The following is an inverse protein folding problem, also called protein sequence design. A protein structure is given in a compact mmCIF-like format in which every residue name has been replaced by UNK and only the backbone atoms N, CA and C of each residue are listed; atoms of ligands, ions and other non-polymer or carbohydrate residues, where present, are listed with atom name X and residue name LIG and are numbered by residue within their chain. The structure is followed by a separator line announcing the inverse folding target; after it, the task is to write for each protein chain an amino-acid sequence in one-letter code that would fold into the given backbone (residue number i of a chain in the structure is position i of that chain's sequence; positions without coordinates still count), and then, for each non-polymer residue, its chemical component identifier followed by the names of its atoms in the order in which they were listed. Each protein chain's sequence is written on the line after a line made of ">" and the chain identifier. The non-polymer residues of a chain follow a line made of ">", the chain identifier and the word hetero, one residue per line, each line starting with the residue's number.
data_IF_994709639416
#
_entry.id   IF_994709639416
#
_cell.length_a   1.000
_cell.length_b   1.000
_cell.length_c   1.000
_cell.angle_alpha   90.00
_cell.angle_beta   90.00
_cell.angle_gamma   90.00
#
_symmetry.space_group_name_H-M   'P 1'
#
loop_
_entity.id
_entity.type
_entity.pdbx_description
1 polymer ?
#
# COMPACT_ATOMS: atom_id res chain seq x y z
N UNK A 1 -9.51 23.33 15.13
CA UNK A 1 -8.46 22.11 15.45
C UNK A 1 -9.49 21.52 15.77
N UNK A 2 -10.80 20.97 16.49
CA UNK A 2 -11.58 19.97 16.70
C UNK A 2 -11.88 18.88 15.46
N UNK A 3 -12.25 19.85 14.03
CA UNK A 3 -12.97 19.09 12.89
C UNK A 3 -11.87 18.86 12.05
N UNK A 4 -10.68 18.93 12.42
CA UNK A 4 -9.56 18.15 11.67
C UNK A 4 -9.42 16.91 12.42
N UNK A 5 -9.43 16.81 13.68
CA UNK A 5 -9.29 15.08 13.98
C UNK A 5 -10.39 14.74 13.87
N UNK A 6 -11.98 15.18 13.59
CA UNK A 6 -13.04 14.16 13.38
C UNK A 6 -13.04 14.02 12.28
N UNK A 7 -12.27 14.81 10.88
CA UNK A 7 -11.83 14.61 9.41
C UNK A 7 -10.80 13.06 9.65
N UNK A 8 -10.18 13.60 10.45
CA UNK A 8 -8.99 12.00 10.66
C UNK A 8 -9.79 10.83 10.70
N UNK A 9 -10.58 11.38 12.04
CA UNK A 9 -10.87 9.73 12.70
C UNK A 9 -12.50 9.37 11.55
N UNK A 10 -13.43 10.41 11.23
CA UNK A 10 -14.16 10.01 10.17
C UNK A 10 -13.48 9.29 8.37
N UNK A 11 -12.07 9.83 8.42
CA UNK A 11 -11.59 8.68 7.29
C UNK A 11 -10.67 7.32 7.96
N UNK A 12 -10.46 7.49 8.43
CA UNK A 12 -10.03 5.78 9.36
C UNK A 12 -10.98 5.05 10.07
N UNK A 13 -12.23 5.75 10.00
CA UNK A 13 -13.39 4.42 9.94
C UNK A 13 -13.85 4.87 8.91
N UNK A 14 -14.41 5.33 7.97
CA UNK A 14 -14.11 4.55 6.36
C UNK A 14 -13.45 3.63 6.03
N UNK A 15 -12.07 3.28 6.25
CA UNK A 15 -11.39 2.66 6.21
C UNK A 15 -11.56 1.55 6.62
N UNK A 16 -11.61 1.40 8.28
CA UNK A 16 -12.17 0.01 8.70
C UNK A 16 -13.73 -0.48 8.29
N UNK A 17 -14.58 -0.08 7.83
CA UNK A 17 -15.88 -0.42 7.09
C UNK A 17 -15.29 -1.30 5.42
N UNK A 18 -14.75 -0.58 4.83
CA UNK A 18 -14.27 -0.94 3.56
C UNK A 18 -13.53 -2.00 3.81
N UNK A 19 -12.30 -2.08 4.29
CA UNK A 19 -11.57 -3.31 4.67
C UNK A 19 -12.42 -4.76 5.62
N UNK A 20 -13.19 -3.99 6.11
CA UNK A 20 -14.34 -5.17 7.11
C UNK A 20 -14.67 -6.13 5.43
N UNK A 21 -15.40 -5.61 4.35
CA UNK A 21 -15.34 -6.06 3.69
C UNK A 21 -14.61 -6.92 2.87
N UNK A 22 -13.37 -6.26 2.53
CA UNK A 22 -11.89 -7.44 2.19
C UNK A 22 -11.57 -8.56 3.14
N UNK A 23 -11.84 -8.18 4.64
CA UNK A 23 -11.40 -9.31 4.98
C UNK A 23 -12.13 -10.38 5.21
N UNK A 24 -13.72 -10.33 4.91
CA UNK A 24 -14.58 -11.16 4.51
C UNK A 24 -14.33 -11.76 3.27
N UNK A 25 -14.09 -11.20 2.32
CA UNK A 25 -13.23 -11.75 0.79
C UNK A 25 -12.46 -12.55 0.59
N UNK A 26 -11.20 -12.28 1.82
CA UNK A 26 -10.16 -12.75 2.15
C UNK A 26 -10.72 -14.57 3.13
N UNK A 27 -11.61 -14.30 4.20
CA UNK A 27 -11.56 -15.43 5.15
C UNK A 27 -13.48 -14.80 5.31
N UNK A 28 -13.72 -15.74 4.77
CA UNK A 28 -15.19 -15.64 4.92
C UNK A 28 -15.65 -16.00 6.18
N UNK A 29 -16.57 -15.26 7.36
CA UNK A 29 -17.10 -15.90 8.16
C UNK A 29 -18.42 -15.18 8.82
N UNK A 30 -19.63 -15.65 9.54
CA UNK A 30 -20.36 -14.64 10.17
C UNK A 30 -21.80 -14.95 8.89
N UNK A 31 -21.95 -15.70 7.97
CA UNK A 31 -22.96 -16.25 6.78
C UNK A 31 -23.22 -17.38 6.79
N UNK A 32 -24.57 -17.44 6.25
CA UNK A 32 -24.66 -18.83 5.73
C UNK A 32 -25.45 -18.76 3.95
N UNK A 33 -25.63 -19.24 3.29
CA UNK A 33 -26.37 -19.49 2.00
C UNK A 33 -27.86 -19.99 2.57
N UNK A 34 -28.84 -19.32 2.64
CA UNK A 34 -30.19 -20.17 2.70
C UNK A 34 -30.74 -20.01 0.59
N UNK A 35 -30.96 -21.31 0.88
CA UNK A 35 -31.73 -22.39 -0.09
C UNK A 35 -32.93 -21.79 -0.44
N UNK A 36 -33.65 -20.69 0.50
CA UNK A 36 -34.84 -20.70 0.14
C UNK A 36 -35.19 -19.15 -0.88
N UNK A 37 -34.02 -18.07 -0.58
CA UNK A 37 -34.17 -16.99 -1.75
C UNK A 37 -32.55 -17.07 -2.15
N UNK A 38 -31.82 -18.11 -2.28
CA UNK A 38 -30.69 -18.61 -2.70
C UNK A 38 -29.71 -17.71 -2.67
N UNK A 39 -29.30 -17.06 -1.53
CA UNK A 39 -28.32 -15.79 -1.30
C UNK A 39 -27.47 -16.34 -0.14
N UNK A 40 -26.71 -15.69 -0.30
CA UNK A 40 -25.54 -15.70 0.81
C UNK A 40 -26.43 -14.60 1.78
N UNK A 41 -26.92 -14.92 3.04
CA UNK A 41 -27.42 -14.19 4.56
C UNK A 41 -26.38 -14.18 5.37
N UNK A 42 -26.24 -12.76 5.67
CA UNK A 42 -25.43 -12.22 6.78
C UNK A 42 -26.39 -12.99 8.24
N UNK A 43 -25.74 -13.47 9.08
CA UNK A 43 -26.03 -14.28 10.62
C UNK A 43 -25.30 -13.40 11.32
N UNK A 44 -24.14 -13.11 11.78
CA UNK A 44 -23.57 -13.10 12.37
C UNK A 44 -22.70 -11.64 12.25
N UNK A 45 -23.23 -10.34 12.74
CA UNK A 45 -22.42 -9.24 12.26
C UNK A 45 -21.35 -8.92 13.23
N UNK A 46 -21.32 -9.00 14.84
CA UNK A 46 -20.32 -9.15 15.63
C UNK A 46 -19.05 -10.49 14.92
N UNK A 47 -19.41 -11.34 14.14
CA UNK A 47 -18.36 -12.45 14.15
C UNK A 47 -17.63 -11.29 12.90
N UNK A 48 -18.08 -10.74 11.76
CA UNK A 48 -17.66 -9.71 10.36
C UNK A 48 -16.73 -8.95 11.60
N UNK A 49 -17.32 -8.25 12.36
CA UNK A 49 -15.82 -7.40 12.98
C UNK A 49 -14.91 -7.82 14.07
N UNK A 50 -15.32 -8.60 14.21
CA UNK A 50 -14.18 -9.98 15.01
C UNK A 50 -12.73 -10.44 14.03
N UNK A 51 -13.55 -10.51 12.58
CA UNK A 51 -12.67 -10.88 11.45
C UNK A 51 -10.83 -10.73 11.97
N UNK A 52 -10.47 -12.14 12.13
CA UNK A 52 -8.52 -12.26 12.58
C UNK A 52 -8.15 -10.88 11.60
N UNK A 53 -8.66 -11.46 10.36
CA UNK A 53 -8.17 -10.57 9.10
C UNK A 53 -8.14 -9.43 9.39
N UNK A 54 -9.41 -8.67 9.35
CA UNK A 54 -9.50 -7.39 9.31
C UNK A 54 -8.69 -6.84 10.53
N UNK A 55 -8.33 -7.47 12.00
CA UNK A 55 -7.25 -6.82 12.62
C UNK A 55 -5.91 -7.15 12.22
N UNK A 56 -5.74 -7.72 11.22
CA UNK A 56 -3.99 -7.69 10.47
C UNK A 56 -3.57 -6.43 9.57
N UNK A 57 -5.08 -6.62 8.48
CA UNK A 57 -4.98 -5.82 7.42
C UNK A 57 -5.43 -4.09 7.67
N UNK A 58 -6.54 -3.83 8.76
CA UNK A 58 -6.66 -2.44 9.22
C UNK A 58 -5.69 -1.67 9.76
N UNK A 59 -4.72 -2.14 10.90
CA UNK A 59 -3.25 -1.58 11.48
C UNK A 59 -2.13 -1.63 10.46
N UNK A 60 -2.31 -2.25 9.17
CA UNK A 60 -1.19 -2.39 8.66
C UNK A 60 -1.52 -1.03 7.11
N UNK A 61 -2.67 -0.92 6.83
CA UNK A 61 -3.00 -0.05 6.06
C UNK A 61 -3.19 1.51 6.72
N UNK A 62 -3.45 1.67 7.81
CA UNK A 62 -3.32 2.93 8.26
C UNK A 62 -2.30 2.77 8.63
N UNK A 63 -0.77 2.20 8.93
CA UNK A 63 0.57 2.80 8.44
C UNK A 63 0.82 3.06 7.40
N UNK A 64 0.36 2.18 6.63
CA UNK A 64 0.49 2.81 5.28
C UNK A 64 0.22 4.20 4.42
N UNK A 65 -0.97 4.48 5.15
CA UNK A 65 -1.27 5.79 4.50
C UNK A 65 -0.67 7.24 5.56
N UNK A 66 -0.31 6.87 6.61
CA UNK A 66 0.86 7.76 7.07
C UNK A 66 1.93 7.98 6.60
N UNK A 67 2.64 6.86 6.32
CA UNK A 67 4.06 6.55 5.31
C UNK A 67 3.81 7.73 4.32
N UNK A 68 2.77 7.13 2.97
CA UNK A 68 2.38 8.29 1.95
C UNK A 68 1.97 9.19 2.05
N UNK A 69 1.35 9.69 3.19
CA UNK A 69 0.85 11.44 3.59
C UNK A 69 2.47 11.79 3.69
N UNK A 70 3.39 11.68 4.54
CA UNK A 70 4.70 11.82 5.19
C UNK A 70 5.19 12.07 3.32
N UNK A 71 5.64 10.88 2.92
CA UNK A 71 5.89 11.28 1.83
C UNK A 71 5.71 11.96 0.66
N UNK A 72 4.63 12.52 0.53
CA UNK A 72 4.00 13.71 -0.03
C UNK A 72 3.97 15.15 0.55
N UNK A 73 4.42 15.01 1.85
CA UNK A 73 4.50 16.47 2.40
C UNK A 73 6.02 16.78 2.48
N UNK A 74 6.88 15.39 2.32
CA UNK A 74 8.51 15.14 2.39
C UNK A 74 8.55 16.34 1.03
N UNK A 75 7.98 15.62 -0.06
CA UNK A 75 8.38 15.74 -1.42
C UNK A 75 8.17 16.87 -2.39
N UNK A 76 6.96 17.60 -1.74
CA UNK A 76 6.70 18.88 -1.96
C UNK A 76 7.36 19.88 -1.31
N UNK A 77 7.58 19.71 0.07
CA UNK A 77 8.56 20.50 0.21
C UNK A 77 10.19 20.55 -0.02
N UNK A 78 10.76 19.37 -0.48
CA UNK A 78 11.55 19.29 -1.25
C UNK A 78 11.94 19.80 -2.57
N UNK A 79 10.91 19.44 -3.20
CA UNK A 79 10.23 20.56 -4.74
C UNK A 79 10.50 22.05 -4.57
N UNK A 80 9.77 22.34 -3.15
CA UNK A 80 9.59 23.91 -3.10
C UNK A 80 11.14 24.54 -2.70
N UNK A 81 11.70 23.89 -1.78
CA UNK A 81 13.47 24.28 -1.36
C UNK A 81 13.93 23.77 -2.92
N UNK A 82 13.89 23.00 -3.93
CA UNK A 82 14.71 23.30 -5.23
C UNK A 82 14.74 24.94 -5.58
N UNK A 83 13.37 25.04 -5.96
CA UNK A 83 12.65 26.26 -6.74
C UNK A 83 13.15 27.53 -6.31
N UNK A 84 14.20 27.12 -4.98
CA UNK A 84 14.52 28.57 -4.15
C UNK A 84 13.43 29.79 -4.04
N UNK A 85 12.49 29.86 -3.04
CA UNK A 85 12.05 30.82 -2.82
C UNK A 85 12.45 31.16 -1.17
N UNK A 86 13.51 32.01 -1.27
CA UNK A 86 14.61 32.10 0.25
C UNK A 86 14.02 32.37 1.34
N UNK A 87 12.43 33.00 1.18
CA UNK A 87 11.25 33.46 2.08
C UNK A 87 10.78 32.38 3.23
N UNK A 88 11.22 30.99 2.97
CA UNK A 88 10.14 30.16 3.36
C UNK A 88 10.91 29.00 3.67
N UNK A 89 12.12 29.11 3.62
CA UNK A 89 13.00 27.84 4.08
C UNK A 89 12.47 27.37 5.79
N UNK A 90 12.34 27.91 6.38
CA UNK A 90 12.14 27.43 7.98
C UNK A 90 10.84 26.42 7.70
N UNK A 91 9.87 26.86 7.05
CA UNK A 91 8.65 26.32 6.95
C UNK A 91 8.93 24.79 5.98
N UNK A 92 9.63 25.00 4.80
CA UNK A 92 9.96 23.51 4.63
C UNK A 92 10.71 22.79 5.62
N UNK A 93 11.80 23.32 6.19
CA UNK A 93 12.51 22.82 6.84
C UNK A 93 11.19 21.48 8.03
N UNK A 94 10.64 22.74 8.54
CA UNK A 94 9.56 22.23 9.59
C UNK A 94 9.14 21.15 9.46
N UNK A 95 8.14 21.33 8.37
CA UNK A 95 7.19 20.64 7.47
C UNK A 95 8.05 19.12 7.30
N UNK A 96 9.02 19.00 6.57
CA UNK A 96 10.19 17.65 6.23
C UNK A 96 10.29 17.19 7.94
N UNK A 97 10.38 17.72 8.76
CA UNK A 97 10.31 17.23 9.92
C UNK A 97 9.53 16.23 10.83
N UNK A 98 8.35 17.06 10.49
CA UNK A 98 7.17 16.31 11.28
C UNK A 98 7.03 15.46 9.91
N UNK A 99 6.85 15.42 8.84
CA UNK A 99 6.55 14.34 7.95
C UNK A 99 7.42 13.24 8.41
N UNK A 100 9.21 13.75 8.08
CA UNK A 100 9.76 12.41 8.71
C UNK A 100 9.43 11.74 9.82
N UNK A 101 9.11 12.23 10.94
CA UNK A 101 8.55 11.66 11.88
C UNK A 101 7.37 10.62 12.10
N UNK A 102 6.50 11.04 11.18
CA UNK A 102 5.49 10.51 11.21
C UNK A 102 5.80 9.08 10.23
N UNK A 103 6.67 9.88 9.13
CA UNK A 103 6.82 8.16 8.45
C UNK A 103 7.98 7.26 9.17
N UNK A 104 8.18 7.74 10.31
CA UNK A 104 8.59 6.51 11.02
C UNK A 104 8.21 5.52 11.83
N UNK A 105 7.20 6.94 12.32
CA UNK A 105 5.89 5.74 13.07
C UNK A 105 5.02 4.81 12.17
N UNK A 106 5.09 5.50 10.85
CA UNK A 106 4.26 4.73 9.83
C UNK A 106 5.38 3.04 9.25
N UNK A 107 6.59 3.48 9.26
CA UNK A 107 7.56 2.49 9.00
C UNK A 107 7.24 1.68 10.14
N UNK A 108 7.23 1.89 11.08
CA UNK A 108 7.74 0.86 12.08
C UNK A 108 6.48 0.36 12.59
N UNK A 109 5.38 0.57 12.12
CA UNK A 109 4.12 0.09 12.41
C UNK A 109 3.38 -0.55 11.04
N UNK A 110 4.24 -0.69 9.88
CA UNK A 110 4.27 -1.48 8.77
C UNK A 110 5.04 -2.38 9.21
N UNK A 111 6.37 -2.41 9.52
CA UNK A 111 7.12 -3.26 9.66
C UNK A 111 6.90 -4.47 11.27
N UNK A 112 6.14 -4.01 11.94
CA UNK A 112 5.24 -4.71 12.88
C UNK A 112 3.74 -5.41 12.24
N UNK A 113 3.16 -5.02 11.96
CA UNK A 113 1.81 -5.49 11.29
C UNK A 113 1.85 -6.19 10.17
N UNK A 114 2.94 -6.10 9.15
CA UNK A 114 3.23 -6.58 8.35
C UNK A 114 4.04 -8.31 8.82
N UNK A 115 4.58 -8.27 9.54
CA UNK A 115 5.39 -9.18 10.01
C UNK A 115 4.47 -10.52 10.52
N UNK A 116 3.87 -9.59 11.65
CA UNK A 116 2.80 -10.46 11.97
C UNK A 116 1.63 -10.76 10.66
N UNK A 117 1.30 -10.22 9.67
CA UNK A 117 0.48 -10.86 8.68
C UNK A 117 1.39 -11.71 8.25
N UNK A 118 2.17 -11.90 7.79
CA UNK A 118 2.91 -12.75 7.32
C UNK A 118 3.49 -14.24 7.54
N UNK A 119 3.60 -14.07 9.35
CA UNK A 119 3.31 -15.37 9.77
C UNK A 119 2.00 -15.83 9.47
N UNK A 120 0.53 -14.96 10.12
CA UNK A 120 -1.04 -16.00 9.95
C UNK A 120 -0.93 -16.31 8.10
N UNK A 121 -0.31 -15.46 7.68
CA UNK A 121 -0.37 -16.00 5.94
C UNK A 121 0.03 -17.16 5.99
N UNK A 122 0.62 -17.87 6.36
CA UNK A 122 0.97 -19.55 6.13
C UNK A 122 -0.20 -20.33 6.85
N UNK A 123 -0.97 -19.93 7.67
CA UNK A 123 -2.19 -21.01 8.01
C UNK A 123 -3.34 -20.70 7.17
N UNK A 124 -3.29 -19.53 6.91
CA UNK A 124 -4.82 -18.61 6.95
C UNK A 124 -5.06 -19.14 4.90
N UNK A 125 -3.82 -18.41 4.26
CA UNK A 125 -3.98 -18.75 2.84
C UNK A 125 -2.48 -19.15 2.60
N UNK A 126 -2.06 -20.51 2.52
CA UNK A 126 -0.61 -20.93 2.39
C UNK A 126 -0.14 -20.46 1.08
N UNK A 127 -1.29 -20.33 -0.12
CA UNK A 127 -0.53 -20.72 -1.59
C UNK A 127 -0.06 -19.19 -1.67
N UNK A 128 -1.03 -18.25 -0.89
CA UNK A 128 -0.47 -17.00 -0.82
C UNK A 128 1.58 -16.49 -0.74
N UNK A 129 1.06 -17.62 0.43
CA UNK A 129 2.82 -17.41 1.26
C UNK A 129 3.69 -17.83 0.51
N UNK A 130 3.26 -18.62 0.02
CA UNK A 130 4.55 -19.94 -0.94
C UNK A 130 4.59 -18.91 -2.13
N UNK A 131 3.50 -18.04 -3.06
CA UNK A 131 4.04 -17.60 -3.81
C UNK A 131 4.42 -16.07 -3.46
N UNK A 132 4.40 -15.28 -2.43
CA UNK A 132 5.02 -14.22 -1.73
C UNK A 132 6.84 -14.59 -1.74
N UNK A 133 6.92 -15.92 -1.37
CA UNK A 133 8.10 -16.21 -1.19
C UNK A 133 8.95 -16.79 -2.30
N UNK A 134 8.52 -17.74 -3.35
CA UNK A 134 8.79 -18.16 -4.57
C UNK A 134 9.50 -19.81 -4.23
N UNK A 135 8.59 -20.00 -3.17
CA UNK A 135 8.55 -21.80 -2.82
C UNK A 135 7.61 -22.60 -3.86
N UNK A 136 8.31 -23.25 -4.96
CA UNK A 136 7.62 -24.34 -5.87
C UNK A 136 7.57 -25.80 -4.69
N UNK A 137 8.79 -26.12 -4.28
CA UNK A 137 8.79 -27.27 -3.32
C UNK A 137 8.68 -26.91 -2.01
N UNK A 138 8.45 -27.67 -0.91
CA UNK A 138 8.64 -27.68 0.56
C UNK A 138 10.39 -27.19 0.66
N UNK A 139 10.49 -26.66 1.55
CA UNK A 139 11.60 -25.99 2.10
C UNK A 139 12.20 -26.22 3.49
N UNK A 140 12.61 -26.31 4.23
CA UNK A 140 13.47 -26.14 5.35
C UNK A 140 12.55 -27.67 6.18
N UNK A 141 12.17 -27.46 7.55
CA UNK A 141 12.04 -28.52 8.41
C UNK A 141 12.05 -28.42 9.99
N UNK A 142 12.19 -29.09 10.45
CA UNK A 142 11.71 -29.01 11.91
C UNK A 142 13.42 -28.62 12.38
N UNK A 143 14.48 -29.24 12.08
CA UNK A 143 15.48 -29.52 12.08
C UNK A 143 16.23 -28.55 10.85
N UNK A 144 15.86 -27.90 10.11
CA UNK A 144 16.33 -27.73 8.82
C UNK A 144 16.00 -26.19 8.67
N UNK A 145 16.92 -24.85 8.22
CA UNK A 145 16.81 -24.15 7.91
C UNK A 145 15.64 -23.79 6.33
N UNK A 146 15.30 -22.79 5.89
CA UNK A 146 14.55 -22.41 4.79
C UNK A 146 15.88 -21.15 3.93
N UNK A 147 16.05 -21.31 3.05
CA UNK A 147 16.53 -20.57 2.35
C UNK A 147 15.50 -19.63 1.73
N UNK A 148 16.07 -18.15 2.11
CA UNK A 148 15.23 -16.39 1.21
C UNK A 148 15.83 -16.29 0.08
N UNK A 149 14.88 -16.49 -1.12
CA UNK A 149 14.79 -16.05 -2.44
C UNK A 149 15.19 -14.35 -2.60
N UNK A 150 16.23 -13.79 -2.78
CA UNK A 150 16.51 -12.42 -3.21
C UNK A 150 15.71 -11.81 -4.64
N UNK A 151 15.86 -12.95 -5.85
CA UNK A 151 15.58 -12.75 -6.82
C UNK A 151 15.47 -14.37 -7.14
N UNK A 152 13.97 -14.80 -7.91
CA UNK A 152 13.86 -15.95 -8.81
C UNK A 152 12.79 -15.23 -9.78
N UNK A 153 12.89 -16.71 -10.87
CA UNK A 153 11.96 -16.64 -12.01
C UNK A 153 11.15 -18.14 -11.56
N UNK A 154 9.98 -18.37 -11.52
CA UNK A 154 8.77 -19.19 -12.18
C UNK A 154 8.12 -19.18 -13.64
N UNK A 155 8.70 -20.29 -14.19
CA UNK A 155 7.98 -20.20 -15.14
C UNK A 155 6.40 -20.79 -15.22
N UNK A 156 5.64 -19.75 -15.85
CA UNK A 156 4.49 -20.34 -15.29
C UNK A 156 3.66 -21.26 -16.13
N UNK A 157 4.37 -21.87 -17.09
CA UNK A 157 3.65 -23.11 -17.41
C UNK A 157 3.74 -24.38 -16.78
N UNK A 158 5.09 -24.52 -16.52
CA UNK A 158 5.61 -25.56 -15.17
C UNK A 158 5.51 -25.32 -13.97
N UNK A 159 4.85 -24.33 -13.54
CA UNK A 159 4.93 -23.75 -11.71
C UNK A 159 6.44 -23.79 -11.44
N UNK A 160 7.56 -24.17 -11.85
CA UNK A 160 8.96 -24.85 -11.31
C UNK A 160 9.66 -23.47 -11.63
N UNK A 161 10.27 -23.29 -10.34
CA UNK A 161 11.43 -22.25 -10.13
C UNK A 161 12.50 -22.83 -11.07
N UNK A 162 12.80 -21.91 -11.89
CA UNK A 162 13.80 -21.88 -13.02
C UNK A 162 15.68 -21.47 -12.62
N UNK A 163 15.51 -20.73 -11.83
CA UNK A 163 16.21 -19.88 -11.20
C UNK A 163 16.07 -19.23 -10.30
N UNK A 164 17.04 -19.10 -8.52
CA UNK A 164 16.98 -18.64 -8.00
C UNK A 164 18.11 -17.99 -6.99
N UNK A 165 17.84 -16.63 -6.72
CA UNK A 165 19.50 -16.42 -5.80
C UNK A 165 19.15 -16.31 -4.50
N UNK A 166 19.71 -17.31 -3.60
CA UNK A 166 19.39 -17.95 -2.16
C UNK A 166 19.89 -16.93 -1.19
N UNK A 167 19.34 -16.34 -0.05
CA UNK A 167 20.30 -16.74 1.01
C UNK A 167 20.10 -17.40 2.36
N UNK A 168 20.81 -18.36 2.51
CA UNK A 168 20.48 -19.62 3.61
C UNK A 168 19.91 -19.04 4.77
N UNK A 169 19.33 -19.67 5.78
CA UNK A 169 18.52 -19.33 6.65
C UNK A 169 17.61 -18.05 6.96
N UNK A 170 17.64 -17.06 6.12
CA UNK A 170 17.24 -16.26 5.97
C UNK A 170 15.34 -16.51 6.28
N UNK A 171 14.76 -16.95 5.65
CA UNK A 171 13.37 -17.20 5.82
C UNK A 171 12.91 -18.07 6.87
N UNK A 172 13.63 -19.05 7.35
CA UNK A 172 13.32 -19.34 9.23
C UNK A 172 13.18 -18.27 9.72
N UNK A 173 14.18 -17.24 9.96
CA UNK A 173 14.12 -16.43 10.51
C UNK A 173 12.68 -15.38 10.32
N UNK A 174 12.47 -15.20 8.81
CA UNK A 174 11.87 -14.16 8.59
C UNK A 174 10.05 -14.80 9.00
N UNK A 175 10.03 -16.00 8.20
CA UNK A 175 8.54 -16.88 8.41
C UNK A 175 8.20 -17.64 9.61
N UNK A 176 9.30 -17.89 10.97
CA UNK A 176 9.23 -18.67 12.10
C UNK A 176 9.90 -18.10 13.03
N UNK A 177 10.57 -16.70 12.93
CA UNK A 177 11.09 -16.22 14.41
C UNK A 177 12.25 -17.03 14.81
N UNK A 178 12.83 -18.20 14.26
CA UNK A 178 13.65 -19.35 14.64
C UNK A 178 15.15 -19.54 13.41
N UNK A 179 15.71 -20.10 13.97
CA UNK A 179 16.97 -20.67 12.92
C UNK A 179 16.68 -21.83 12.43
N UNK A 180 15.35 -22.52 12.68
CA UNK A 180 14.89 -23.89 12.01
C UNK A 180 13.50 -23.19 12.09
N UNK A 181 12.63 -24.32 10.81
CA UNK A 181 11.43 -23.78 10.61
C UNK A 181 10.86 -24.09 8.78
N UNK A 182 10.02 -25.03 8.54
CA UNK A 182 9.95 -25.25 7.19
C UNK A 182 8.71 -24.25 6.75
N UNK A 183 8.64 -24.49 5.21
CA UNK A 183 7.14 -23.80 4.42
C UNK A 183 7.06 -24.74 3.39
N UNK A 184 5.68 -24.79 3.15
CA UNK A 184 5.02 -25.56 2.14
C UNK A 184 5.53 -24.77 1.04
N UNK A 185 5.47 -25.42 -0.27
CA UNK A 185 5.59 -25.04 -1.49
C UNK A 185 4.24 -25.12 -2.36
N UNK A 186 4.06 -23.95 -3.35
CA UNK A 186 2.95 -24.72 -3.97
C UNK A 186 2.55 -26.13 -4.78
N UNK A 187 3.55 -26.49 -5.18
CA UNK A 187 3.00 -28.04 -5.98
C UNK A 187 2.14 -28.65 -4.78
N UNK A 188 2.80 -28.85 -3.62
CA UNK A 188 1.87 -29.49 -2.44
C UNK A 188 0.77 -28.77 -2.29
N UNK A 189 0.65 -27.34 -1.88
CA UNK A 189 -0.62 -26.43 -1.48
C UNK A 189 -1.79 -26.75 -2.79
N UNK A 190 -1.20 -26.62 -4.01
CA UNK A 190 -2.06 -27.45 -5.07
C UNK A 190 -2.70 -28.39 -4.86
N UNK A 191 -2.09 -29.75 -4.35
CA UNK A 191 -3.32 -30.21 -4.33
C UNK A 191 -4.12 -30.84 -3.03
N UNK A 192 -3.93 -29.99 -2.30
CA UNK A 192 -4.40 -29.87 -0.96
C UNK A 192 -5.68 -29.25 -1.17
N UNK A 193 -5.35 -28.09 -1.78
CA UNK A 193 -7.14 -27.40 -2.58
C UNK A 193 -7.43 -28.15 -3.40
N UNK A 194 -7.01 -29.07 -4.42
CA UNK A 194 -7.66 -29.97 -5.36
C UNK A 194 -8.37 -31.08 -4.15
N UNK A 195 -7.64 -31.77 -3.40
CA UNK A 195 -8.34 -32.54 -2.23
C UNK A 195 -9.72 -32.14 -1.96
N UNK A 196 -9.57 -30.81 -1.09
CA UNK A 196 -10.50 -30.18 -0.76
C UNK A 196 -11.94 -29.27 -1.19
N UNK A 197 -11.47 -28.86 -2.72
CA UNK A 197 -12.57 -27.72 -3.32
C UNK A 197 -12.97 -28.41 -4.60
N UNK A 198 -12.05 -29.63 -5.29
CA UNK A 198 -12.66 -30.47 -6.28
C UNK A 198 -14.09 -30.86 -6.54
N UNK A 199 -14.49 -31.58 -5.36
CA UNK A 199 -15.85 -31.71 -5.48
C UNK A 199 -16.58 -30.44 -5.44
N UNK A 200 -16.39 -29.24 -5.07
CA UNK A 200 -17.47 -27.95 -5.09
C UNK A 200 -17.47 -27.35 -6.28
N UNK A 201 -15.95 -27.26 -7.03
CA UNK A 201 -15.94 -26.64 -7.92
C UNK A 201 -14.71 -27.32 -9.11
N UNK A 202 -14.92 -28.16 -8.87
CA UNK A 202 -14.39 -29.65 -10.33
C UNK A 202 -12.55 -29.57 -10.09
N UNK A 203 -12.87 -30.45 -11.01
CA UNK A 203 -11.09 -30.84 -11.07
C UNK A 203 -10.37 -30.21 -11.85
N UNK A 204 -10.71 -29.45 -13.04
CA UNK A 204 -10.55 -28.66 -13.84
C UNK A 204 -9.93 -27.47 -13.41
N UNK A 205 -10.21 -26.67 -12.05
CA UNK A 205 -9.41 -25.80 -11.44
C UNK A 205 -8.43 -25.53 -11.41
N UNK A 206 -8.07 -24.38 -11.83
CA UNK A 206 -6.42 -24.03 -11.24
C UNK A 206 -6.34 -23.17 -10.39
N UNK A 207 -5.37 -23.82 -9.53
CA UNK A 207 -5.29 -22.94 -7.87
C UNK A 207 -3.98 -22.32 -8.11
N UNK A 208 -2.89 -22.32 -9.09
CA UNK A 208 -1.53 -21.52 -9.44
C UNK A 208 -1.94 -20.31 -9.34
N UNK A 209 -1.16 -19.37 -8.52
CA UNK A 209 -1.19 -17.89 -8.99
C UNK A 209 -0.53 -17.42 -9.75
N UNK A 210 -0.41 -16.44 -10.35
CA UNK A 210 0.65 -15.71 -11.21
C UNK A 210 2.28 -15.73 -10.23
N UNK A 211 2.39 -16.29 -9.83
CA UNK A 211 3.83 -16.63 -8.80
C UNK A 211 4.67 -15.64 -9.07
N UNK A 212 5.20 -15.25 -10.45
CA UNK A 212 6.34 -14.09 -10.47
C UNK A 212 5.51 -12.65 -10.18
N UNK A 213 3.88 -12.46 -10.70
CA UNK A 213 3.95 -10.98 -10.08
C UNK A 213 3.75 -10.75 -8.82
N UNK A 214 3.55 -12.32 -8.00
CA UNK A 214 2.89 -12.16 -6.33
C UNK A 214 4.57 -11.54 -5.63
N UNK A 215 5.64 -12.44 -6.83
CA UNK A 215 6.98 -12.63 -5.64
C UNK A 215 7.60 -11.07 -5.94
N UNK A 216 7.26 -10.51 -7.23
CA UNK A 216 8.31 -9.32 -7.39
C UNK A 216 7.68 -8.36 -6.49
N UNK A 217 5.93 -7.76 -6.55
CA UNK A 217 4.87 -7.15 -6.00
C UNK A 217 5.20 -7.28 -4.85
N UNK A 218 5.22 -8.56 -3.64
CA UNK A 218 5.65 -8.54 -2.56
C UNK A 218 7.20 -8.05 -2.24
N UNK A 219 8.37 -8.26 -2.97
CA UNK A 219 9.39 -7.63 -2.96
C UNK A 219 9.38 -6.09 -2.73
N UNK A 220 8.84 -5.83 -3.81
CA UNK A 220 8.37 -4.04 -3.97
C UNK A 220 8.50 -3.68 -2.87
N UNK A 221 7.14 -3.94 -2.26
CA UNK A 221 6.17 -3.61 -0.96
C UNK A 221 7.41 -3.89 -0.21
N UNK A 222 7.89 -4.99 0.66
CA UNK A 222 8.37 -4.74 1.92
C UNK A 222 10.01 -4.70 1.31
N UNK A 223 11.08 -4.57 0.38
CA UNK A 223 12.23 -3.92 0.65
C UNK A 223 12.00 -2.49 0.47
N UNK A 224 10.98 -1.36 0.26
CA UNK A 224 10.50 -0.46 -0.11
C UNK A 224 10.12 0.33 1.56
N UNK A 225 9.56 -0.31 2.36
CA UNK A 225 9.53 -0.21 3.68
C UNK A 225 10.68 0.57 4.58
N UNK A 226 11.54 -0.66 4.51
CA UNK A 226 12.99 -0.03 4.80
C UNK A 226 14.05 0.67 4.38
N UNK A 227 13.95 0.66 3.24
CA UNK A 227 14.36 1.76 1.94
C UNK A 227 13.65 3.38 2.97
N UNK A 228 12.32 3.10 2.87
CA UNK A 228 11.16 4.70 3.75
C UNK A 228 11.51 5.10 4.52
N UNK A 229 11.61 3.94 5.39
CA UNK A 229 12.44 4.24 7.22
C UNK A 229 13.52 5.19 7.06
N UNK A 230 14.90 4.40 6.11
CA UNK A 230 16.03 5.06 5.79
C UNK A 230 16.60 6.54 5.90
N UNK A 231 15.64 6.73 4.33
CA UNK A 231 15.10 8.02 4.15
C UNK A 231 14.64 9.08 4.75
N UNK A 232 13.59 8.64 5.63
CA UNK A 232 12.87 9.10 6.87
C UNK A 232 13.80 9.59 7.84
N UNK A 233 14.89 8.86 8.50
CA UNK A 233 15.79 8.50 8.77
C UNK A 233 17.02 9.96 8.87
N UNK A 234 17.62 9.97 7.57
CA UNK A 234 18.39 10.79 6.98
C UNK A 234 17.89 12.34 6.65
N UNK A 235 16.38 12.29 6.36
CA UNK A 235 15.41 13.58 6.68
C UNK A 235 15.67 14.05 7.46
N UNK A 236 15.36 13.46 8.91
CA UNK A 236 15.78 14.32 10.28
C UNK A 236 17.02 14.47 10.58
N UNK A 237 17.97 13.76 10.30
CA UNK A 237 19.11 14.10 10.44
C UNK A 237 19.83 15.08 9.92
N UNK A 238 19.51 15.67 8.38
CA UNK A 238 19.74 16.49 7.31
C UNK A 238 19.24 17.93 7.83
N UNK A 239 17.92 17.45 8.75
CA UNK A 239 17.19 19.25 8.89
C UNK A 239 17.25 19.47 10.49
N UNK A 240 18.24 18.87 10.95
CA UNK A 240 18.72 19.32 12.47
C UNK A 240 19.76 20.20 12.54
N UNK A 241 19.42 21.57 13.60
CA UNK A 241 20.09 22.88 13.68
C UNK A 241 21.69 22.66 13.48
N UNK A 242 22.03 21.57 14.02
CA UNK A 242 23.70 21.04 14.35
C UNK A 242 24.54 20.57 13.30
N UNK A 243 23.47 20.18 12.18
CA UNK A 243 23.96 18.90 10.84
C UNK A 243 24.74 19.89 10.18
N UNK A 244 25.74 19.13 9.89
CA UNK A 244 27.00 19.31 8.70
C UNK A 244 26.18 19.54 7.60
N UNK A 245 25.02 18.75 7.02
CA UNK A 245 24.64 18.17 6.53
C UNK A 245 22.78 18.70 6.29
N UNK A 246 23.25 19.85 5.47
CA UNK A 246 22.38 20.68 4.90
C UNK A 246 21.18 20.22 4.11
N UNK A 247 20.42 20.06 3.76
CA UNK A 247 19.19 19.12 2.83
C UNK A 247 19.37 20.43 1.90
N UNK A 248 19.12 21.99 2.24
CA UNK A 248 19.26 22.69 1.06
C UNK A 248 19.96 22.90 0.07
N UNK A 249 21.57 22.63 0.77
CA UNK A 249 22.34 22.91 -0.12
C UNK A 249 23.15 21.77 -0.88
N UNK A 250 22.23 20.51 -0.98
CA UNK A 250 22.35 19.62 -1.88
C UNK A 250 21.23 19.42 -2.51
N UNK A 251 21.28 19.67 -4.52
CA UNK A 251 20.15 19.55 -4.75
C UNK A 251 19.58 17.98 -5.30
N UNK A 252 20.69 17.55 -5.74
CA UNK A 252 20.31 15.84 -5.51
C UNK A 252 19.55 15.27 -4.60
N UNK A 253 20.23 15.47 -3.34
CA UNK A 253 19.36 15.11 -1.67
C UNK A 253 17.59 15.54 -2.23
N UNK A 254 17.38 16.63 -2.74
CA UNK A 254 15.99 17.26 -2.70
C UNK A 254 15.45 16.16 -4.19
N UNK A 255 16.19 16.25 -4.98
CA UNK A 255 15.81 15.18 -6.28
C UNK A 255 15.15 13.89 -5.47
N UNK A 256 15.64 13.59 -5.05
CA UNK A 256 15.37 12.35 -3.96
C UNK A 256 14.22 12.38 -3.47
N UNK A 257 14.24 13.46 -2.11
CA UNK A 257 12.87 13.35 -1.24
C UNK A 257 11.50 14.01 -2.62
N UNK A 258 12.22 14.98 -3.46
CA UNK A 258 10.87 15.19 -4.45
C UNK A 258 10.49 13.96 -5.23
N UNK A 259 11.00 12.99 -5.44
CA UNK A 259 10.71 12.15 -6.46
C UNK A 259 10.11 10.62 -5.72
N UNK A 260 10.84 10.66 -4.19
CA UNK A 260 10.33 9.45 -3.14
C UNK A 260 8.89 10.04 -2.59
N UNK A 261 8.33 11.27 -3.28
CA UNK A 261 6.51 11.61 -2.96
C UNK A 261 5.86 10.14 -3.63
N UNK A 262 6.33 9.79 -4.92
CA UNK A 262 5.15 8.75 -5.56
C UNK A 262 5.90 7.17 -5.30
N UNK A 263 6.79 7.28 -4.57
CA UNK A 263 7.43 5.96 -4.53
C UNK A 263 6.42 4.46 -3.42
N UNK A 264 5.65 5.60 -2.44
CA UNK A 264 4.95 4.72 -1.47
C UNK A 264 3.43 4.35 -2.25
N UNK A 265 3.11 5.17 -3.35
CA UNK A 265 1.96 4.65 -4.03
C UNK A 265 2.49 3.16 -4.70
N UNK A 266 3.77 3.08 -5.21
CA UNK A 266 3.83 2.09 -6.13
C UNK A 266 3.99 0.48 -5.05
N UNK A 267 4.52 0.91 -3.88
CA UNK A 267 4.78 0.23 -2.97
C UNK A 267 3.07 -0.64 -2.29
N UNK A 268 2.23 0.54 -2.17
CA UNK A 268 1.11 0.41 -1.65
C UNK A 268 0.27 -0.41 -3.19
N UNK A 269 0.10 -0.19 -3.93
CA UNK A 269 -0.13 -0.59 -5.30
C UNK A 269 0.39 -2.34 -5.89
N UNK A 270 1.48 -2.53 -5.06
CA UNK A 270 2.14 -3.65 -5.03
C UNK A 270 1.92 -4.66 -4.05
N UNK A 271 0.87 -3.95 -2.69
CA UNK A 271 0.88 -4.63 -1.49
C UNK A 271 -0.53 -5.41 -1.98
N UNK A 272 -1.47 -4.37 -2.38
CA UNK A 272 -2.98 -4.35 -3.02
C UNK A 272 -2.73 -5.64 -4.18
N UNK A 273 -1.63 -5.70 -5.14
CA UNK A 273 -1.85 -6.95 -5.60
C UNK A 273 -1.91 -8.00 -5.62
N UNK A 274 -0.57 -7.96 -4.50
CA UNK A 274 -0.37 -9.59 -3.32
C UNK A 274 -1.42 -9.57 -2.59
N UNK A 275 -2.80 -9.01 -2.39
CA UNK A 275 -3.92 -9.25 -1.31
C UNK A 275 -4.47 -9.98 -2.51
N UNK A 276 -4.70 -9.17 -3.61
CA UNK A 276 -6.31 -9.22 -3.99
C UNK A 276 -5.46 -10.42 -5.17
N UNK A 277 -4.70 -10.76 -6.25
CA UNK A 277 -4.36 -11.69 -7.25
C UNK A 277 -3.70 -12.75 -6.10
N UNK A 278 -3.15 -12.59 -5.05
CA UNK A 278 -3.04 -14.02 -3.76
C UNK A 278 -4.44 -14.16 -3.79
N UNK A 279 -5.53 -13.89 -4.10
CA UNK A 279 -6.67 -15.03 -3.97
C UNK A 279 -7.71 -15.25 -4.66
N UNK A 280 -6.95 -15.55 -5.76
CA UNK A 280 -6.94 -15.75 -7.13
C UNK A 280 -7.19 -17.47 -7.09
N UNK A 281 -8.38 -18.19 -7.06
CA UNK A 281 -9.29 -18.02 -8.46
C UNK A 281 -10.42 -17.18 -7.89
N UNK A 282 -10.46 -17.05 -6.43
CA UNK A 282 -11.64 -16.68 -5.72
C UNK A 282 -12.17 -14.94 -5.54
N UNK A 283 -13.18 -14.42 -5.94
CA UNK A 283 -13.67 -13.47 -5.37
C UNK A 283 -13.76 -13.69 -3.70
N UNK A 284 -14.51 -14.68 -3.50
CA UNK A 284 -14.62 -15.09 -1.95
C UNK A 284 -14.23 -16.09 -1.64
N UNK A 285 -13.16 -16.01 -1.06
CA UNK A 285 -12.04 -17.31 -0.91
C UNK A 285 -12.63 -18.91 -0.53
N UNK A 286 -12.98 -19.33 -1.23
CA UNK A 286 -13.15 -21.07 -1.06
C UNK A 286 -14.89 -20.90 -0.89
N UNK A 287 -15.74 -19.71 -1.56
CA UNK A 287 -17.07 -19.75 -1.63
C UNK A 287 -17.18 -19.07 -3.26
N UNK A 288 -16.83 -18.12 -3.68
CA UNK A 288 -17.12 -17.60 -5.15
C UNK A 288 -16.08 -17.83 -5.90
N UNK A 289 -16.08 -18.36 -7.30
CA UNK A 289 -14.88 -18.35 -7.96
C UNK A 289 -15.08 -16.68 -9.13
N UNK A 290 -13.94 -16.74 -9.68
CA UNK A 290 -13.55 -15.45 -10.76
C UNK A 290 -14.66 -15.57 -11.52
N UNK A 291 -14.67 -16.86 -11.94
CA UNK A 291 -15.32 -17.27 -13.08
C UNK A 291 -17.23 -17.31 -12.94
N UNK A 292 -17.90 -17.61 -11.87
CA UNK A 292 -18.60 -17.68 -11.44
C UNK A 292 -19.39 -16.07 -11.41
N UNK A 293 -18.47 -15.12 -10.86
CA UNK A 293 -18.68 -13.77 -10.80
C UNK A 293 -18.47 -12.87 -11.83
N UNK A 294 -19.13 -13.14 -13.14
CA UNK A 294 -19.01 -12.79 -14.03
C UNK A 294 -20.09 -12.72 -14.62
N UNK A 295 -20.64 -11.08 -15.17
CA UNK A 295 -22.47 -10.84 -15.42
C UNK A 295 -22.72 -11.53 -16.64
N UNK A 296 -23.37 -12.46 -16.88
CA UNK A 296 -23.50 -12.96 -18.41
C UNK A 296 -24.05 -12.59 -19.06
N UNK A 297 -24.58 -11.01 -18.90
CA UNK A 297 -25.75 -10.33 -19.84
C UNK A 297 -24.72 -9.24 -20.30
N UNK A 298 -23.74 -9.20 -19.84
CA UNK A 298 -22.48 -8.27 -20.68
C UNK A 298 -21.38 -8.55 -21.39
N UNK A 299 -21.84 -7.64 -22.62
CA UNK A 299 -21.17 -8.03 -23.53
C UNK A 299 -19.50 -7.27 -23.58
N UNK A 300 -18.84 -8.29 -24.37
CA UNK A 300 -17.21 -8.04 -24.23
C UNK A 300 -16.94 -6.17 -25.13
N UNK A 301 -17.75 -6.03 -25.72
CA UNK A 301 -18.04 -4.53 -26.40
C UNK A 301 -18.43 -3.53 -24.95
N UNK A 302 -19.26 -4.15 -24.64
CA UNK A 302 -20.02 -2.65 -23.56
C UNK A 302 -18.60 -2.59 -22.38
N UNK A 303 -17.49 -4.25 -22.48
CA UNK A 303 -16.57 -4.24 -21.21
C UNK A 303 -15.51 -2.87 -21.72
N UNK A 304 -15.20 -3.15 -22.66
CA UNK A 304 -14.27 -2.84 -23.25
C UNK A 304 -14.42 -0.84 -23.56
N UNK A 305 -15.59 -0.97 -24.04
CA UNK A 305 -16.50 0.40 -24.19
C UNK A 305 -16.11 1.58 -22.71
N UNK A 306 -16.75 0.65 -21.88
CA UNK A 306 -16.69 1.78 -20.45
C UNK A 306 -15.09 1.40 -19.70
N UNK A 307 -14.60 0.04 -20.09
CA UNK A 307 -13.03 0.35 -19.22
C UNK A 307 -12.06 1.26 -19.98
N UNK A 308 -12.25 1.66 -21.34
CA UNK A 308 -11.82 3.13 -21.86
C UNK A 308 -12.57 4.28 -21.45
N UNK A 309 -13.96 4.24 -21.29
CA UNK A 309 -14.19 5.99 -21.05
C UNK A 309 -13.82 5.88 -19.40
N UNK A 310 -13.82 4.81 -18.32
CA UNK A 310 -13.08 4.37 -17.08
C UNK A 310 -11.76 5.47 -17.18
N UNK A 311 -10.87 4.50 -18.08
CA UNK A 311 -9.38 5.14 -18.38
C UNK A 311 -9.56 6.50 -18.64
N UNK A 312 -9.98 6.99 -19.68
CA UNK A 312 -10.01 8.63 -20.24
C UNK A 312 -10.14 9.29 -19.16
N UNK A 313 -11.44 8.91 -18.40
CA UNK A 313 -11.88 9.92 -17.25
C UNK A 313 -11.27 10.16 -16.00
N UNK A 314 -10.84 9.15 -15.98
CA UNK A 314 -9.90 8.40 -14.36
C UNK A 314 -8.11 9.53 -14.92
N UNK A 315 -7.56 9.39 -16.04
CA UNK A 315 -6.17 9.69 -16.74
C UNK A 315 -6.62 11.49 -16.77
N UNK A 316 -7.56 11.71 -17.10
CA UNK A 316 -7.99 13.69 -17.23
C UNK A 316 -7.68 14.01 -15.77
N UNK A 317 -8.58 12.88 -14.90
CA UNK A 317 -8.74 13.55 -13.39
C UNK A 317 -7.43 13.97 -13.03
N UNK A 318 -6.70 12.90 -12.93
CA UNK A 318 -5.26 12.77 -12.51
C UNK A 318 -4.67 13.52 -13.19
N UNK A 319 -4.39 13.61 -14.36
CA UNK A 319 -3.67 15.21 -14.80
C UNK A 319 -4.18 16.40 -14.73
N UNK A 320 -5.84 16.17 -14.45
CA UNK A 320 -6.15 17.79 -13.93
C UNK A 320 -5.35 17.98 -12.33
N UNK A 321 -5.12 16.57 -11.53
CA UNK A 321 -5.01 16.90 -10.25
C UNK A 321 -3.36 17.46 -10.22
N UNK A 322 -2.81 16.39 -11.03
CA UNK A 322 -1.06 16.99 -11.19
C UNK A 322 -0.83 18.34 -11.63
N UNK A 323 -1.82 18.98 -12.34
CA UNK A 323 -1.48 20.55 -12.90
C UNK A 323 -1.63 21.45 -11.75
N UNK A 324 -3.09 21.09 -11.17
CA UNK A 324 -4.00 22.02 -10.09
C UNK A 324 -2.33 21.97 -8.90
N UNK A 325 -1.90 20.52 -8.18
CA UNK A 325 -1.44 20.69 -7.32
C UNK A 325 0.27 21.19 -7.35
N UNK A 326 0.44 21.03 -9.04
CA UNK A 326 2.07 21.76 -9.25
C UNK A 326 1.50 23.52 -9.31
N UNK A 327 0.31 23.90 -9.46
CA UNK A 327 0.14 25.35 -9.28
C UNK A 327 -0.01 25.91 -8.32
N UNK A 328 -0.77 25.25 -7.34
CA UNK A 328 -0.36 25.43 -5.49
C UNK A 328 0.76 25.61 -5.38
N UNK A 329 1.57 24.26 -5.54
CA UNK A 329 2.98 24.38 -4.80
C UNK A 329 3.82 25.19 -5.68
N UNK A 330 3.56 25.74 -6.84
CA UNK A 330 4.47 27.07 -7.36
C UNK A 330 4.11 27.93 -6.53
N UNK A 331 2.92 28.13 -6.55
CA UNK A 331 1.98 29.25 -5.45
C UNK A 331 3.17 29.79 -4.64
N UNK A 332 2.88 28.64 -3.22
CA UNK A 332 3.30 28.88 -2.47
C UNK A 332 2.61 28.76 -1.01
N UNK A 333 2.94 28.84 -0.10
CA UNK A 333 1.56 28.99 1.40
C UNK A 333 1.09 30.20 1.81
N UNK A 334 2.13 31.13 1.11
CA UNK A 334 1.73 32.87 1.51
C UNK A 334 0.73 33.15 -0.09
N UNK A 335 0.80 32.48 -0.84
CA UNK A 335 0.21 33.28 -1.88
C UNK A 335 -1.22 33.49 -1.60
N UNK A 336 -2.64 33.32 -0.93
CA UNK A 336 -3.44 33.78 -1.09
C UNK A 336 -3.08 35.75 0.01
N UNK A 337 -2.58 35.06 0.97
CA UNK A 337 -2.12 36.24 2.08
C UNK A 337 -1.27 37.59 1.12
N UNK A 338 -0.42 37.16 -0.03
CA UNK A 338 0.38 37.97 -1.05
C UNK A 338 -0.70 38.72 -1.38
N UNK A 339 -1.76 38.04 -2.28
CA UNK A 339 -2.87 38.64 -2.99
C UNK A 339 -3.82 39.58 -2.29
N UNK A 340 -4.35 39.55 -1.00
CA UNK A 340 -4.88 40.22 -0.03
C UNK A 340 -4.28 41.32 0.16
N UNK A 341 -2.77 41.47 0.27
CA UNK A 341 -2.29 42.31 0.73
C UNK A 341 -1.79 43.53 -0.59
N UNK A 342 -1.76 42.77 -1.43
CA UNK A 342 -1.71 43.64 -3.11
C UNK A 342 -2.89 44.13 -3.41
N UNK A 343 -4.55 43.52 -2.87
CA UNK A 343 -5.54 43.78 -2.93
C UNK A 343 -5.85 45.14 -2.04
N UNK A 344 -5.38 46.15 -2.06
CA UNK A 344 -5.91 47.00 -0.78
C UNK A 344 -6.92 47.62 -1.05
N UNK A 345 -7.67 47.15 0.04
CA UNK A 345 -9.50 47.73 0.22
C UNK A 345 -9.29 49.39 0.20
N UNK A 346 -9.91 49.98 -0.97
CA UNK A 346 -10.09 51.22 -0.86
C UNK A 346 -10.66 51.90 -0.27
N UNK A 347 -11.18 51.31 1.09
CA UNK A 347 -11.68 52.03 2.12
C UNK A 347 -10.81 52.05 3.33
N UNK A 348 -9.82 50.92 3.24
CA UNK A 348 -8.71 50.52 4.61
C UNK A 348 -8.07 51.72 4.98
N UNK A 349 -7.44 51.63 6.19
CA UNK A 349 -6.49 52.45 7.03
C UNK A 349 -5.62 52.56 6.05
N UNK A 350 -5.32 51.72 5.50
CA UNK A 350 -3.85 51.66 4.37
C UNK A 350 -4.03 52.75 3.38
N UNK A 351 -4.93 52.35 2.85
CA UNK A 351 -5.18 53.55 1.62
C UNK A 351 -5.20 54.63 1.86
N UNK A 352 -5.88 54.88 2.98
CA UNK A 352 -5.72 56.47 3.35
C UNK A 352 -4.64 57.22 3.69
N UNK A 353 -3.57 56.34 4.37
CA UNK A 353 -2.18 56.91 4.80
C UNK A 353 -1.03 56.54 3.66
N UNK A 354 -1.69 55.59 2.90
CA UNK A 354 -0.31 55.72 1.67
C UNK A 354 -0.78 56.90 0.67
N UNK A 355 -1.92 58.04 0.73
CA UNK A 355 -2.54 59.35 0.13
C UNK A 355 -1.22 60.37 0.53
N UNK A 356 -0.82 60.23 1.84
CA UNK A 356 -0.48 61.58 2.38
C UNK A 356 1.11 61.53 2.12
N UNK A 357 1.70 60.41 1.33
CA UNK A 357 2.99 60.83 0.83
C UNK A 357 2.82 61.59 -0.26
N UNK A 358 2.07 61.52 -1.56
CA UNK A 358 1.85 61.77 -2.48
C UNK A 358 2.26 62.83 -2.77
#
# INVERSE_FOLDING_TARGET
>A
MAFIWITTIGSAFSSLWILAANSFMQNPIGFKVDHKFDRAVLVDFPALLQNHQLWLEFPHVIFGTFLAGSFVVMGVSAWSLLRKPTHELDFFKKSIKIAAIVALVGTAGIGLTGDRHSLYLQDDQPMKFAATEGLDKNVGGKNESAPWSVVAYTNPKTHEVEWSLDVPYVLSILAHHSLVGGSQGWTEINKELHEKYDLKFGKDMNYYLPNNTIYYAFRIMAMSAGAFGLLSVVALWAVRKKSKLDITKYKWALWIFGLAMYLPFVAITAGWLVTELGRAPWVVYGVLTIADAVSPNVSFASLLTSNILYFLTFAVLGGLMVMLSRRVMIAGPDSEERVAEELVDPFSAKAFEAGKEA
#
